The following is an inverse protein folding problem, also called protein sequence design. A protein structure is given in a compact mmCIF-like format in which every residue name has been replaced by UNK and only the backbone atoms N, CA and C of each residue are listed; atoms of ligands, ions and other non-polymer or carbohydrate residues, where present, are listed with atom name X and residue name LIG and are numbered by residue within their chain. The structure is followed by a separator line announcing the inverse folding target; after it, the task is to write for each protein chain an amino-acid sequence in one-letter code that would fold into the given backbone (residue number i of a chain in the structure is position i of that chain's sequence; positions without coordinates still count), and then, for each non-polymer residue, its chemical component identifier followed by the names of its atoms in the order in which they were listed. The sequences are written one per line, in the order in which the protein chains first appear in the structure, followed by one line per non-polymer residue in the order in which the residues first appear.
data_IF_237552534949
#
_entry.id   IF_237552534949
#
_cell.length_a   1.000
_cell.length_b   1.000
_cell.length_c   1.000
_cell.angle_alpha   90.00
_cell.angle_beta   90.00
_cell.angle_gamma   90.00
#
_symmetry.space_group_name_H-M   'P 1'
#
loop_
_entity.id
_entity.type
_entity.pdbx_description
1 polymer ?
#
# COMPACT_ATOMS: atom_id res chain seq x y z
N UNK A 1 5.92 -21.30 -13.67
CA UNK A 1 4.70 -20.26 -14.43
C UNK A 1 4.63 -19.07 -13.88
N UNK A 2 4.70 -17.95 -14.68
CA UNK A 2 4.75 -16.71 -14.20
C UNK A 2 3.58 -16.03 -13.41
N UNK A 3 3.21 -15.50 -12.53
CA UNK A 3 2.26 -15.10 -11.72
C UNK A 3 1.48 -13.68 -11.91
N UNK A 4 0.14 -13.73 -11.94
CA UNK A 4 0.07 -12.19 -12.04
C UNK A 4 -0.04 -11.19 -11.01
N UNK A 5 0.32 -9.97 -10.95
CA UNK A 5 0.36 -9.25 -9.76
C UNK A 5 -1.22 -9.37 -9.01
N UNK A 6 -2.45 -9.78 -9.65
CA UNK A 6 -3.68 -9.79 -8.76
C UNK A 6 -3.97 -11.57 -8.54
N UNK A 7 -2.50 -12.29 -8.77
CA UNK A 7 -2.91 -13.95 -7.82
C UNK A 7 -1.96 -13.35 -6.51
N UNK A 8 -0.79 -12.49 -6.68
CA UNK A 8 -0.18 -12.02 -5.61
C UNK A 8 -1.26 -11.53 -4.67
N UNK A 9 -2.28 -10.25 -4.73
CA UNK A 9 -2.52 -9.13 -4.05
C UNK A 9 -4.18 -10.07 -3.50
N UNK A 10 -4.46 -11.22 -4.32
CA UNK A 10 -5.77 -11.57 -3.40
C UNK A 10 -5.01 -12.96 -2.68
N UNK A 11 -3.99 -13.33 -2.30
CA UNK A 11 -3.47 -14.49 -1.38
C UNK A 11 -2.34 -13.51 -0.36
N UNK A 12 -2.04 -12.46 -0.57
CA UNK A 12 -1.36 -11.65 0.61
C UNK A 12 -2.36 -11.63 1.80
N UNK A 13 -1.45 -12.02 2.85
CA UNK A 13 -2.23 -12.34 4.12
C UNK A 13 -2.99 -13.45 4.46
N UNK A 14 -3.03 -14.14 3.77
CA UNK A 14 -3.96 -15.16 3.82
C UNK A 14 -2.96 -16.67 3.74
N UNK A 15 -2.47 -16.53 2.26
CA UNK A 15 -1.23 -17.39 1.84
C UNK A 15 0.39 -17.37 2.04
N UNK A 16 0.29 -15.73 1.69
CA UNK A 16 1.73 -15.18 1.28
C UNK A 16 1.72 -14.10 2.64
N UNK A 17 3.11 -14.59 3.03
CA UNK A 17 3.29 -13.21 4.42
C UNK A 17 4.83 -12.83 3.79
N UNK A 18 5.29 -11.88 5.17
CA UNK A 18 6.51 -11.55 5.07
C UNK A 18 7.22 -12.21 6.38
N UNK A 19 8.74 -12.82 5.95
CA UNK A 19 9.71 -13.74 7.13
C UNK A 19 9.85 -12.51 7.86
N UNK A 20 10.48 -13.40 9.38
CA UNK A 20 10.90 -12.38 10.36
C UNK A 20 11.96 -11.46 10.13
N UNK A 21 12.94 -12.06 9.17
CA UNK A 21 14.24 -11.44 9.06
C UNK A 21 14.00 -10.47 8.22
N UNK A 22 13.52 -9.27 8.43
CA UNK A 22 13.16 -8.43 7.59
C UNK A 22 13.10 -6.81 7.55
N UNK A 23 13.26 -6.07 6.85
CA UNK A 23 13.23 -4.92 6.88
C UNK A 23 12.29 -4.41 6.95
N UNK A 24 11.52 -2.84 7.80
CA UNK A 24 10.42 -2.52 7.66
C UNK A 24 10.32 -1.70 6.52
N UNK A 25 8.71 -1.25 6.09
CA UNK A 25 8.62 -0.59 5.07
C UNK A 25 9.18 0.84 4.85
N UNK A 26 9.56 1.32 3.97
CA UNK A 26 10.54 2.07 3.75
C UNK A 26 10.18 3.20 2.82
N UNK A 27 9.32 2.59 1.77
CA UNK A 27 9.18 3.71 0.50
C UNK A 27 7.85 4.71 1.06
N UNK A 28 7.93 5.78 0.07
CA UNK A 28 7.03 6.93 0.66
C UNK A 28 6.55 6.94 -0.61
N UNK A 29 5.27 8.00 -0.41
CA UNK A 29 4.05 7.22 -1.13
C UNK A 29 4.25 8.05 -3.07
N UNK A 30 5.09 8.63 -3.11
CA UNK A 30 6.40 8.81 -4.68
C UNK A 30 6.27 7.58 -5.35
N UNK A 31 7.14 7.16 -4.30
CA UNK A 31 7.99 5.65 -4.93
C UNK A 31 6.69 4.75 -5.02
N UNK A 32 5.56 4.66 -4.85
CA UNK A 32 4.46 3.75 -5.14
C UNK A 32 3.66 4.43 -5.89
N UNK A 33 3.39 5.93 -6.44
CA UNK A 33 3.07 6.36 -7.24
C UNK A 33 3.89 5.98 -8.87
N UNK A 34 5.09 6.45 -8.50
CA UNK A 34 6.23 5.98 -9.77
C UNK A 34 6.09 4.71 -10.10
N UNK A 35 5.94 3.55 -8.77
CA UNK A 35 5.57 2.20 -9.25
C UNK A 35 4.42 1.47 -10.14
N UNK A 36 3.28 2.61 -9.62
CA UNK A 36 1.95 2.23 -10.93
C UNK A 36 2.28 3.03 -12.12
N UNK A 37 2.87 3.88 -11.92
CA UNK A 37 3.14 4.59 -13.27
C UNK A 37 3.83 3.80 -14.58
N UNK A 38 5.11 3.47 -13.40
CA UNK A 38 5.79 1.88 -13.96
C UNK A 38 5.15 0.94 -14.73
N UNK A 39 3.89 0.65 -14.46
CA UNK A 39 3.01 -0.99 -14.12
C UNK A 39 2.01 -0.59 -15.25
N UNK A 40 1.65 0.54 -15.78
CA UNK A 40 0.46 1.17 -16.61
C UNK A 40 1.69 1.32 -18.16
N UNK A 41 2.90 1.70 -17.75
CA UNK A 41 3.61 1.79 -19.15
C UNK A 41 4.31 0.64 -19.83
N UNK A 42 4.37 -0.44 -18.87
CA UNK A 42 4.66 -2.10 -19.16
C UNK A 42 6.40 -2.05 -19.05
N UNK A 43 6.84 -1.16 -17.97
CA UNK A 43 8.12 -1.38 -17.19
C UNK A 43 8.27 -2.36 -16.78
N UNK A 44 9.67 -2.78 -16.71
CA UNK A 44 9.48 -4.27 -16.02
C UNK A 44 9.82 -3.84 -14.05
N UNK A 45 9.28 -4.11 -12.97
CA UNK A 45 9.36 -3.63 -12.01
C UNK A 45 10.29 -4.53 -11.18
N UNK A 46 10.76 -5.20 -11.91
CA UNK A 46 11.87 -6.66 -10.92
C UNK A 46 11.41 -7.44 -11.07
N UNK A 47 12.19 -8.70 -10.38
CA UNK A 47 11.48 -9.88 -10.21
C UNK A 47 11.10 -10.12 -8.47
N UNK A 48 10.13 -10.87 -8.32
CA UNK A 48 9.60 -11.23 -6.89
C UNK A 48 10.05 -12.53 -6.88
N UNK A 49 11.09 -12.96 -5.57
CA UNK A 49 11.62 -14.17 -4.97
C UNK A 49 10.88 -14.43 -3.70
N UNK A 50 9.99 -15.80 -4.35
CA UNK A 50 9.16 -16.73 -3.02
C UNK A 50 10.02 -17.60 -2.99
N UNK A 51 9.72 -17.97 -1.07
CA UNK A 51 9.91 -19.23 -0.49
C UNK A 51 8.94 -19.90 -0.57
N UNK A 52 8.92 -21.02 -1.08
CA UNK A 52 7.78 -22.02 -0.91
C UNK A 52 8.28 -23.00 0.56
N UNK A 53 6.86 -22.46 1.67
CA UNK A 53 7.50 -23.53 2.89
C UNK A 53 6.77 -24.55 2.94
N UNK A 54 7.40 -25.58 3.30
CA UNK A 54 7.45 -26.87 3.68
C UNK A 54 6.62 -27.43 5.16
N UNK A 55 4.59 -27.58 5.34
CA UNK A 55 4.20 -27.55 6.71
C UNK A 55 5.05 -28.24 7.71
N UNK A 56 5.94 -28.94 7.35
CA UNK A 56 6.98 -29.76 8.58
C UNK A 56 7.85 -28.56 9.51
N UNK A 57 8.08 -27.46 8.74
CA UNK A 57 9.03 -26.24 8.82
C UNK A 57 8.87 -24.72 9.45
N UNK A 58 6.93 -24.71 9.22
CA UNK A 58 6.19 -23.60 9.20
C UNK A 58 6.55 -22.89 10.39
N UNK A 59 6.49 -23.74 11.98
CA UNK A 59 6.47 -23.20 13.15
C UNK A 59 7.82 -22.82 13.57
N UNK A 60 8.98 -22.95 12.87
CA UNK A 60 10.95 -22.40 12.66
C UNK A 60 10.33 -20.76 12.43
N UNK A 61 9.33 -20.47 11.75
CA UNK A 61 9.96 -19.32 10.84
C UNK A 61 8.69 -18.09 11.25
N UNK A 62 8.94 -17.03 12.04
CA UNK A 62 8.42 -15.81 12.10
C UNK A 62 7.92 -14.87 11.18
N UNK A 63 6.66 -15.06 10.71
CA UNK A 63 5.78 -14.73 9.68
C UNK A 63 5.27 -13.20 10.03
N UNK A 64 5.06 -12.48 8.76
CA UNK A 64 4.65 -10.88 9.30
C UNK A 64 3.87 -10.41 8.23
N UNK A 65 2.15 -10.14 8.53
CA UNK A 65 1.55 -9.66 7.81
C UNK A 65 1.96 -8.42 7.00
N UNK A 66 1.86 -8.80 5.78
CA UNK A 66 1.72 -7.09 4.49
C UNK A 66 0.99 -6.06 5.21
N UNK A 67 1.67 -4.63 4.92
CA UNK A 67 0.69 -3.18 5.20
C UNK A 67 -0.15 -3.08 4.59
N UNK A 68 -1.31 -2.93 4.77
CA UNK A 68 -2.75 -2.51 4.41
C UNK A 68 -2.70 -1.01 4.09
N UNK A 69 -2.44 -0.17 5.22
CA UNK A 69 -2.28 1.12 5.16
C UNK A 69 -0.92 1.68 5.79
N UNK A 70 -0.26 2.65 5.58
CA UNK A 70 0.86 3.02 5.97
C UNK A 70 1.04 4.45 6.40
N UNK A 71 1.40 4.37 7.33
CA UNK A 71 2.11 5.97 7.32
C UNK A 71 3.27 6.72 7.29
N UNK A 72 2.62 8.13 6.33
CA UNK A 72 3.25 8.48 5.19
C UNK A 72 4.07 9.84 5.80
N UNK A 73 4.22 9.72 6.83
CA UNK A 73 4.77 11.09 7.67
C UNK A 73 5.93 10.40 8.63
N UNK A 74 6.73 11.30 8.72
CA UNK A 74 8.18 10.93 9.96
C UNK A 74 7.80 10.54 11.01
N UNK A 75 6.16 10.88 11.73
CA UNK A 75 5.91 10.60 12.91
C UNK A 75 5.38 9.43 13.11
N UNK A 76 6.04 8.65 13.60
CA UNK A 76 5.46 7.43 14.17
C UNK A 76 3.55 7.78 15.28
N UNK A 77 2.41 7.29 14.35
CA UNK A 77 1.24 7.36 15.20
C UNK A 77 1.52 6.63 16.44
N UNK A 78 0.80 7.47 17.45
CA UNK A 78 0.57 7.22 19.01
C UNK A 78 0.02 4.76 18.62
N UNK A 79 0.47 4.48 19.53
CA UNK A 79 -0.14 2.66 19.26
C UNK A 79 -1.70 2.52 19.50
N UNK A 80 -2.70 3.65 20.08
CA UNK A 80 -4.32 3.31 19.62
C UNK A 80 -4.28 3.25 18.01
N UNK A 81 -3.77 4.35 17.61
CA UNK A 81 -3.68 4.77 15.72
C UNK A 81 -2.91 3.86 15.26
N UNK A 82 -1.84 3.01 15.52
CA UNK A 82 -1.79 1.89 14.91
C UNK A 82 -2.14 0.95 15.26
N UNK A 83 -3.05 0.14 16.16
CA UNK A 83 -3.81 -0.70 16.17
C UNK A 83 -5.00 -0.89 15.69
N UNK A 84 -5.79 0.19 15.77
CA UNK A 84 -6.71 0.54 14.98
C UNK A 84 -7.11 0.18 13.44
N UNK A 85 -5.64 0.64 12.82
CA UNK A 85 -5.80 0.84 11.18
C UNK A 85 -5.06 0.21 10.95
N UNK A 86 -3.99 -1.15 11.80
CA UNK A 86 -3.11 -2.15 11.15
C UNK A 86 -2.19 -1.65 10.37
N UNK A 87 -1.90 -0.49 11.03
CA UNK A 87 -0.67 0.16 10.53
C UNK A 87 1.18 0.19 10.85
N UNK A 88 1.12 -1.24 11.20
CA UNK A 88 2.36 -2.07 11.42
C UNK A 88 2.07 -3.26 11.25
N UNK A 89 3.35 -3.79 10.65
CA UNK A 89 3.42 -5.12 10.15
C UNK A 89 3.50 -6.21 12.07
N UNK A 90 1.95 -6.85 11.57
CA UNK A 90 1.96 -7.90 12.88
C UNK A 90 2.34 -9.08 12.27
N UNK A 91 2.65 -9.84 13.47
CA UNK A 91 3.40 -11.14 13.32
C UNK A 91 1.61 -12.11 13.39
N UNK A 92 2.30 -13.16 13.13
CA UNK A 92 1.36 -14.02 12.88
C UNK A 92 0.73 -15.04 13.44
N UNK A 93 0.53 -15.56 13.72
CA UNK A 93 0.17 -16.47 14.87
C UNK A 93 -0.77 -17.47 15.04
N UNK A 94 -1.59 -17.52 13.88
CA UNK A 94 -2.94 -18.33 13.93
C UNK A 94 -3.07 -18.55 12.11
N UNK A 95 -1.85 -18.65 11.09
CA UNK A 95 -2.16 -19.07 10.40
C UNK A 95 -1.03 -19.60 10.17
N UNK A 96 -0.88 -20.54 8.74
CA UNK A 96 0.18 -21.43 8.29
C UNK A 96 0.87 -20.53 6.95
N UNK A 97 1.71 -20.09 7.19
CA UNK A 97 2.78 -19.27 5.53
C UNK A 97 2.51 -20.54 4.60
N UNK A 98 2.10 -20.35 3.37
CA UNK A 98 2.52 -21.43 2.19
C UNK A 98 3.52 -20.76 1.69
N UNK A 99 3.78 -19.79 1.47
CA UNK A 99 4.80 -18.57 0.59
C UNK A 99 5.40 -17.55 1.41
N UNK A 100 6.60 -17.09 1.64
CA UNK A 100 7.67 -16.05 2.15
C UNK A 100 8.15 -15.43 1.35
N UNK A 101 7.70 -14.36 1.47
CA UNK A 101 8.54 -13.61 0.45
C UNK A 101 9.81 -12.81 0.13
N UNK A 102 10.77 -13.04 -0.13
CA UNK A 102 12.15 -12.99 0.15
C UNK A 102 13.24 -11.36 -0.49
N UNK A 103 12.57 -11.22 -1.44
CA UNK A 103 12.90 -10.39 -2.28
C UNK A 103 11.61 -9.57 -3.16
N UNK A 104 11.71 -8.11 -3.85
CA UNK A 104 10.44 -7.38 -3.72
C UNK A 104 9.21 -7.29 -2.77
N UNK A 105 9.67 -7.68 -1.74
CA UNK A 105 8.66 -7.01 -0.17
C UNK A 105 8.34 -5.60 -0.38
N UNK A 106 9.44 -4.77 -0.60
CA UNK A 106 8.98 -3.49 -0.87
C UNK A 106 7.52 -3.03 -1.87
N UNK A 107 8.06 -3.99 -3.29
CA UNK A 107 7.29 -3.68 -4.15
C UNK A 107 5.97 -4.20 -3.94
N UNK A 108 5.99 -5.25 -3.44
CA UNK A 108 4.59 -6.37 -3.64
C UNK A 108 3.74 -5.62 -2.35
N UNK A 109 4.09 -4.93 -1.38
CA UNK A 109 3.63 -4.06 -0.47
C UNK A 109 3.04 -2.40 -0.93
N UNK A 110 3.83 -2.15 -1.67
CA UNK A 110 3.13 -1.23 -2.64
C UNK A 110 2.34 -0.94 -3.35
N UNK A 111 2.57 -2.85 -4.29
CA UNK A 111 1.18 -2.51 -5.01
C UNK A 111 0.07 -3.32 -3.96
N UNK A 112 -0.04 -3.80 -2.55
CA UNK A 112 -0.90 -3.72 -1.81
C UNK A 112 -1.56 -2.69 -1.29
N UNK A 113 -0.71 -1.95 -0.83
CA UNK A 113 -1.13 -0.33 -0.38
C UNK A 113 -1.79 0.51 -1.43
N UNK A 114 -1.74 -0.08 -2.76
CA UNK A 114 -2.01 1.38 -3.86
C UNK A 114 -3.14 0.64 -4.24
N UNK A 115 -3.40 -0.46 -4.67
CA UNK A 115 -4.64 -1.27 -4.68
C UNK A 115 -5.57 -1.31 -3.36
N UNK A 116 -5.45 -2.17 -2.67
CA UNK A 116 -6.66 -2.81 -1.77
C UNK A 116 -6.49 -1.82 -0.24
N UNK A 117 -5.21 -0.75 0.08
CA UNK A 117 -5.19 -0.09 1.25
C UNK A 117 -4.99 1.61 0.63
N UNK A 118 -3.97 2.26 1.49
CA UNK A 118 -4.05 3.54 1.24
C UNK A 118 -3.05 3.43 2.34
N UNK A 119 -2.76 6.00 2.30
CA UNK A 119 -1.49 5.85 3.47
C UNK A 119 -2.43 6.52 4.26
N UNK A 120 -2.13 7.29 5.56
CA UNK A 120 -2.10 7.67 6.26
C UNK A 120 -1.57 9.11 6.52
N UNK A 121 -1.92 10.23 6.67
CA UNK A 121 -1.00 11.36 6.84
C UNK A 121 -1.85 11.94 7.85
N UNK A 122 -0.65 13.00 9.05
CA UNK A 122 -1.16 13.99 9.97
C UNK A 122 -1.65 15.44 9.09
N UNK A 123 -3.31 15.39 9.15
CA UNK A 123 -3.61 16.58 8.95
C UNK A 123 -3.83 17.47 10.24
N UNK A 124 -3.36 17.28 11.54
CA UNK A 124 -2.74 18.11 12.64
C UNK A 124 -2.19 19.53 12.42
N UNK A 125 -2.36 20.48 13.12
CA UNK A 125 -1.53 21.90 13.43
C UNK A 125 -0.24 21.25 14.19
N UNK A 126 0.74 22.71 13.73
CA UNK A 126 1.88 22.55 14.56
C UNK A 126 2.29 22.04 15.66
N UNK A 127 2.65 21.14 15.88
CA UNK A 127 3.00 20.61 17.32
C UNK A 127 2.80 18.96 17.32
N UNK A 128 3.05 18.47 18.55
CA UNK A 128 3.22 16.58 18.39
C UNK A 128 1.87 16.16 17.95
N UNK A 129 2.16 15.18 17.16
CA UNK A 129 0.70 14.55 16.45
C UNK A 129 -0.23 14.22 17.94
N UNK A 130 -0.83 14.58 17.61
CA UNK A 130 -2.47 13.94 18.79
C UNK A 130 -2.54 12.36 18.17
N UNK A 131 -2.87 11.91 19.34
CA UNK A 131 -3.65 10.70 19.03
C UNK A 131 -5.21 10.22 18.94
N UNK A 132 -5.65 11.56 18.58
CA UNK A 132 -6.78 11.34 18.12
C UNK A 132 -7.13 11.52 16.52
N UNK A 133 -7.75 10.33 16.41
CA UNK A 133 -8.16 10.08 15.45
C UNK A 133 -8.79 10.93 14.27
N UNK A 134 -9.12 12.40 14.70
CA UNK A 134 -9.90 13.11 14.04
C UNK A 134 -8.49 14.00 12.92
N UNK A 135 -7.53 14.27 13.35
CA UNK A 135 -6.52 14.49 13.25
C UNK A 135 -5.71 13.27 11.96
N UNK A 136 -5.75 12.15 11.61
CA UNK A 136 -5.29 11.52 10.67
C UNK A 136 -6.32 11.14 9.04
N UNK A 137 -5.50 11.79 8.53
CA UNK A 137 -6.48 10.87 7.18
C UNK A 137 -5.69 10.14 6.29
N UNK A 138 -6.61 9.54 5.83
CA UNK A 138 -6.35 8.46 4.98
C UNK A 138 -6.59 8.82 3.87
N UNK A 139 -5.85 8.25 3.12
CA UNK A 139 -5.79 8.69 0.81
C UNK A 139 -5.68 7.62 0.54
N UNK A 140 -6.05 7.43 -0.59
CA UNK A 140 -6.01 6.21 -1.78
C UNK A 140 -5.48 6.82 -2.82
N UNK A 141 -4.70 5.93 -3.47
CA UNK A 141 -4.11 5.97 -4.69
C UNK A 141 -5.35 6.15 -5.76
N UNK A 142 -5.11 7.19 -6.38
CA UNK A 142 -6.35 7.51 -7.26
C UNK A 142 -5.20 7.90 -9.04
N UNK A 143 -6.14 7.45 -10.24
CA UNK A 143 -5.03 7.41 -11.32
C UNK A 143 -6.44 8.75 -11.88
N UNK A 144 -5.74 9.80 -12.85
CA UNK A 144 -6.38 10.46 -13.35
C UNK A 144 -5.97 9.80 -14.91
N UNK A 145 -7.30 9.18 -15.50
CA UNK A 145 -7.79 8.41 -16.32
C UNK A 145 -7.68 9.92 -17.65
N UNK A 146 -7.88 11.40 -17.32
CA UNK A 146 -7.85 12.30 -18.66
C UNK A 146 -6.82 12.79 -18.71
N UNK A 147 -5.97 12.84 -17.86
CA UNK A 147 -4.57 13.73 -17.65
C UNK A 147 -4.97 15.12 -17.90
N UNK A 148 -3.96 15.82 -17.14
CA UNK A 148 -3.88 17.67 -17.18
C UNK A 148 -3.99 18.48 -18.21
N UNK A 149 -4.66 19.05 -18.51
CA UNK A 149 -4.19 20.11 -20.12
C UNK A 149 -3.64 20.81 -19.45
N UNK A 150 -2.72 20.72 -18.92
CA UNK A 150 -1.42 22.17 -18.53
C UNK A 150 0.03 21.02 -18.77
N UNK A 151 -0.05 19.64 -18.59
CA UNK A 151 1.19 19.22 -19.33
C UNK A 151 1.38 18.97 -20.85
N UNK A 152 2.55 19.45 -20.90
CA UNK A 152 2.94 20.20 -21.87
C UNK A 152 3.48 18.84 -22.91
N UNK A 153 2.81 18.31 -24.09
CA UNK A 153 2.38 17.37 -24.78
C UNK A 153 4.17 16.46 -25.27
N UNK A 154 5.13 17.42 -24.87
CA UNK A 154 6.03 17.56 -25.19
C UNK A 154 7.54 16.31 -24.57
N UNK A 155 7.03 15.88 -23.24
CA UNK A 155 7.57 15.13 -22.58
C UNK A 155 6.44 13.72 -22.70
N UNK A 156 7.67 12.72 -23.33
CA UNK A 156 6.94 11.78 -23.65
C UNK A 156 6.56 10.45 -22.41
N UNK A 157 5.82 11.41 -21.23
CA UNK A 157 6.20 10.95 -19.93
C UNK A 157 4.49 10.48 -20.11
N UNK A 158 3.92 9.64 -20.29
CA UNK A 158 2.10 9.01 -19.72
C UNK A 158 1.39 10.00 -19.47
N UNK A 159 0.30 9.08 -20.43
CA UNK A 159 -1.31 9.91 -20.48
C UNK A 159 -1.73 10.00 -18.44
N UNK A 160 -1.18 9.57 -17.95
CA UNK A 160 -1.94 8.68 -16.37
C UNK A 160 -0.89 9.22 -15.29
N UNK A 161 -1.52 10.23 -13.91
CA UNK A 161 -1.10 10.62 -13.08
C UNK A 161 -1.57 10.28 -11.91
N UNK A 162 -0.66 9.64 -11.18
CA UNK A 162 -1.06 8.44 -9.71
C UNK A 162 -0.63 9.46 -8.91
N UNK A 163 -1.89 9.40 -7.79
CA UNK A 163 -1.43 10.61 -6.82
C UNK A 163 -2.44 9.92 -5.65
N UNK A 164 -1.77 9.93 -4.73
CA UNK A 164 -2.73 9.81 -2.98
C UNK A 164 -3.50 10.84 -3.07
N UNK A 165 -4.44 10.79 -2.95
CA UNK A 165 -5.61 11.58 -2.45
C UNK A 165 -6.58 11.40 -1.26
N UNK A 166 -7.49 12.22 -0.62
CA UNK A 166 -8.16 12.24 0.52
C UNK A 166 -9.31 11.23 -0.30
N UNK A 167 -9.96 10.61 0.85
CA UNK A 167 -10.97 10.16 0.74
C UNK A 167 -12.35 9.91 1.92
N UNK A 168 -11.72 11.16 2.88
CA UNK A 168 -12.72 11.79 3.94
C UNK A 168 -11.95 11.14 4.92
N UNK A 169 -13.58 11.27 6.12
CA UNK A 169 -12.55 11.07 7.09
C UNK A 169 -12.20 9.36 7.24
N UNK A 170 -11.18 9.16 7.85
CA UNK A 170 -11.03 7.75 8.16
C UNK A 170 -12.05 6.96 8.76
N UNK A 171 -12.57 5.75 8.03
CA UNK A 171 -13.62 4.68 8.60
C UNK A 171 -14.70 5.01 8.00
N UNK A 172 -14.96 5.90 6.82
CA UNK A 172 -16.13 6.60 5.85
C UNK A 172 -15.69 5.20 4.48
N UNK A 173 -15.75 4.11 4.59
CA UNK A 173 -16.10 3.49 3.47
C UNK A 173 -17.38 3.80 2.81
N UNK A 174 -17.69 4.71 1.93
CA UNK A 174 -18.70 4.08 0.95
C UNK A 174 -18.49 3.15 -0.01
N UNK A 175 -19.63 2.41 0.26
CA UNK A 175 -19.52 1.04 -0.39
C UNK A 175 -18.91 0.89 -1.47
N UNK A 176 -19.11 1.91 -2.61
CA UNK A 176 -19.02 1.90 -3.76
C UNK A 176 -17.46 2.20 -4.68
N UNK A 177 -16.91 2.73 -3.83
CA UNK A 177 -15.19 2.67 -3.97
C UNK A 177 -15.27 4.33 -4.89
N UNK A 178 -16.07 4.91 -5.18
CA UNK A 178 -16.33 6.18 -5.75
C UNK A 178 -15.93 7.55 -4.75
N UNK A 179 -15.00 8.18 -4.72
CA UNK A 179 -14.95 9.69 -4.09
C UNK A 179 -15.77 10.30 -5.24
N UNK A 180 -16.88 11.15 -5.21
CA UNK A 180 -17.32 12.06 -5.36
C UNK A 180 -16.92 13.59 -4.85
N UNK A 181 -15.34 13.42 -5.28
CA UNK A 181 -15.09 15.10 -4.97
C UNK A 181 -15.14 15.81 -5.80
N UNK A 182 -16.46 17.34 -5.93
CA UNK A 182 -16.80 17.74 -7.32
C UNK A 182 -16.01 17.52 -8.51
N UNK A 183 -15.05 16.84 -8.78
CA UNK A 183 -14.20 16.67 -9.84
C UNK A 183 -14.25 15.48 -10.51
N UNK A 184 -15.32 14.95 -11.20
CA UNK A 184 -15.30 13.41 -11.83
C UNK A 184 -13.98 13.23 -12.33
N UNK A 185 -13.18 13.48 -12.54
CA UNK A 185 -12.04 13.04 -12.93
C UNK A 185 -11.19 11.74 -12.53
N UNK A 186 -11.33 11.13 -11.47
CA UNK A 186 -10.94 10.50 -10.31
C UNK A 186 -11.75 9.21 -10.04
N UNK A 187 -11.02 7.55 -10.69
CA UNK A 187 -11.68 6.89 -10.36
C UNK A 187 -10.60 5.74 -10.15
N UNK A 188 -11.10 5.17 -9.22
CA UNK A 188 -10.69 3.71 -8.61
C UNK A 188 -9.75 2.87 -8.71
#
# INVERSE_FOLDING_TARGET
MSRQVSDYLSEINDHIFLPGLQREFVWNPRQIEELFDSLIRDYPIGAITEWRVRAANISDYNSYNFLRMYVADDYRPPDPVLAEYDLYNQEVEDKEPEILIIDGQQRLNSLYIGVEGGITVYNGGRGKPSDQLQYWEGQRLCVDLFGHPEYDRDDTTGDYEFEFKSTGKFGGTDETGYSMTGDTRHLW
#
